data_IF_355010015702
#
_entry.id   IF_355010015702
#
_cell.length_a   1.000
_cell.length_b   1.000
_cell.length_c   1.000
_cell.angle_alpha   90.00
_cell.angle_beta   90.00
_cell.angle_gamma   90.00
#
_symmetry.space_group_name_H-M   'P 1'
#
loop_
_entity.id
_entity.type
_entity.pdbx_description
1 polymer ?
#
# COMPACT_ATOMS: atom_id res chain seq x y z
N UNK A 1 23.83 6.06 13.03
CA UNK A 1 23.79 4.93 13.42
C UNK A 1 23.41 4.10 12.31
N UNK A 2 24.54 3.67 11.79
CA UNK A 2 24.70 2.81 10.84
C UNK A 2 23.57 1.66 10.58
N UNK A 3 22.51 1.39 10.34
CA UNK A 3 22.03 0.01 10.17
C UNK A 3 22.59 -1.43 9.82
N UNK A 4 23.26 -1.83 10.42
CA UNK A 4 24.21 -3.55 10.20
C UNK A 4 23.30 -4.80 10.03
N UNK A 5 22.08 -4.44 11.00
CA UNK A 5 21.13 -5.44 10.91
C UNK A 5 19.54 -4.60 11.13
N UNK A 6 18.63 -5.34 10.39
CA UNK A 6 17.31 -5.01 10.21
C UNK A 6 16.71 -5.05 11.32
N UNK A 7 16.18 -4.10 11.83
CA UNK A 7 15.53 -3.91 13.39
C UNK A 7 14.06 -4.46 13.70
N UNK A 8 14.12 -6.38 12.92
CA UNK A 8 12.91 -6.84 13.54
C UNK A 8 13.61 -8.31 12.64
N UNK A 9 12.67 -9.10 12.73
CA UNK A 9 12.64 -10.76 12.61
C UNK A 9 11.56 -10.99 11.79
N UNK A 10 12.12 -12.02 10.69
CA UNK A 10 10.53 -12.78 9.95
C UNK A 10 9.76 -13.17 10.97
N UNK A 11 8.60 -12.70 10.44
CA UNK A 11 7.69 -13.75 11.11
C UNK A 11 7.02 -14.77 10.15
N UNK A 12 6.67 -14.38 8.91
CA UNK A 12 5.68 -14.77 8.07
C UNK A 12 6.70 -14.83 6.70
N UNK A 13 6.79 -15.78 5.66
CA UNK A 13 7.12 -15.66 4.26
C UNK A 13 6.24 -16.00 3.35
N UNK A 14 6.32 -15.17 1.98
CA UNK A 14 5.84 -15.53 0.77
C UNK A 14 6.90 -16.43 0.03
N UNK A 15 6.51 -17.64 -0.46
CA UNK A 15 6.98 -18.48 -1.21
C UNK A 15 7.62 -17.51 -2.47
N UNK A 16 8.18 -17.72 -2.80
CA UNK A 16 8.98 -17.08 -4.70
C UNK A 16 8.94 -18.19 -5.78
N UNK A 17 8.89 -18.11 -6.75
CA UNK A 17 9.28 -18.89 -8.10
C UNK A 17 10.41 -18.71 -8.47
N UNK A 18 11.32 -19.70 -8.85
CA UNK A 18 12.54 -19.33 -9.21
C UNK A 18 12.38 -19.55 -11.01
N UNK A 19 13.02 -18.41 -11.88
CA UNK A 19 12.58 -19.08 -12.73
C UNK A 19 14.33 -19.40 -13.78
N UNK A 20 14.29 -19.54 -14.68
CA UNK A 20 15.27 -19.35 -15.35
C UNK A 20 15.54 -18.27 -16.54
N UNK A 21 16.70 -17.88 -16.95
CA UNK A 21 17.31 -16.56 -17.79
C UNK A 21 15.87 -16.78 -19.58
N UNK A 22 16.12 -18.04 -19.85
CA UNK A 22 15.28 -18.25 -21.06
C UNK A 22 13.97 -18.02 -21.01
N UNK A 23 13.10 -18.69 -19.74
CA UNK A 23 11.51 -18.18 -18.96
C UNK A 23 11.22 -16.84 -19.21
N UNK A 24 12.27 -15.86 -18.45
CA UNK A 24 12.31 -14.55 -18.22
C UNK A 24 12.35 -13.88 -19.29
N UNK A 25 13.43 -14.02 -20.12
CA UNK A 25 13.18 -13.63 -21.59
C UNK A 25 11.93 -14.09 -23.01
N UNK A 26 11.09 -14.73 -22.52
CA UNK A 26 10.13 -14.86 -23.14
C UNK A 26 9.22 -14.25 -22.51
N UNK A 27 8.95 -14.01 -21.20
CA UNK A 27 8.05 -13.20 -20.57
C UNK A 27 8.06 -11.71 -20.85
N UNK A 28 8.90 -11.42 -20.73
CA UNK A 28 9.40 -10.03 -21.75
C UNK A 28 8.91 -9.69 -22.45
N UNK A 29 9.07 -10.68 -24.24
CA UNK A 29 8.62 -10.55 -24.79
C UNK A 29 7.71 -11.17 -25.19
N UNK A 30 6.57 -11.58 -24.69
CA UNK A 30 5.17 -11.50 -24.39
C UNK A 30 4.39 -10.17 -24.19
N UNK A 31 5.17 -9.69 -22.77
CA UNK A 31 5.01 -8.38 -22.26
C UNK A 31 5.04 -7.45 -23.38
N UNK A 32 5.45 -7.56 -24.37
CA UNK A 32 5.88 -5.92 -25.06
C UNK A 32 6.88 -4.95 -24.94
N UNK A 33 7.61 -6.07 -23.79
CA UNK A 33 8.89 -5.10 -22.64
C UNK A 33 8.34 -4.35 -22.48
N UNK A 34 7.37 -4.02 -21.44
CA UNK A 34 5.93 -3.75 -20.67
C UNK A 34 6.31 -3.92 -19.40
N UNK A 35 7.00 -3.88 -18.16
CA UNK A 35 7.15 -4.89 -16.88
C UNK A 35 5.72 -4.93 -16.29
N UNK A 36 4.77 -3.73 -16.52
CA UNK A 36 3.69 -3.62 -15.92
C UNK A 36 2.34 -4.63 -16.48
N UNK A 37 2.57 -5.33 -17.58
CA UNK A 37 2.53 -6.51 -17.92
C UNK A 37 2.94 -7.39 -17.61
N UNK A 38 3.49 -8.11 -17.00
CA UNK A 38 4.48 -9.15 -16.40
C UNK A 38 3.62 -9.74 -15.14
N UNK A 39 2.62 -10.57 -15.39
CA UNK A 39 2.43 -11.73 -14.23
C UNK A 39 3.31 -11.81 -12.99
N UNK A 40 2.99 -10.94 -11.55
CA UNK A 40 4.03 -11.55 -10.54
C UNK A 40 4.35 -12.23 -10.50
N UNK A 41 3.74 -13.60 -10.86
CA UNK A 41 4.71 -14.65 -10.45
C UNK A 41 5.42 -15.46 -11.42
N UNK A 42 6.02 -14.40 -12.35
CA UNK A 42 7.17 -14.25 -12.84
C UNK A 42 8.30 -13.53 -12.58
N UNK A 43 7.74 -12.55 -11.75
CA UNK A 43 8.78 -11.86 -11.06
C UNK A 43 9.44 -12.08 -9.90
N UNK A 44 10.60 -12.37 -9.33
CA UNK A 44 11.36 -13.16 -8.44
C UNK A 44 11.31 -11.82 -7.10
N UNK A 45 12.01 -10.53 -7.81
CA UNK A 45 12.28 -9.17 -6.78
C UNK A 45 11.34 -8.46 -7.57
N UNK A 46 10.39 -7.88 -7.22
CA UNK A 46 9.64 -6.97 -7.31
C UNK A 46 9.78 -5.65 -6.67
N UNK A 47 10.18 -4.89 -7.54
CA UNK A 47 10.84 -3.58 -7.36
C UNK A 47 9.87 -2.59 -8.25
N UNK A 48 8.86 -2.67 -8.82
CA UNK A 48 8.26 -1.91 -9.41
C UNK A 48 7.65 -0.44 -8.90
N UNK A 49 7.03 -0.92 -7.29
CA UNK A 49 6.62 0.20 -6.76
C UNK A 49 6.51 -0.13 -5.14
N UNK A 50 7.21 0.60 -4.15
CA UNK A 50 6.59 0.73 -2.46
C UNK A 50 5.20 1.00 -2.40
N UNK A 51 4.04 0.98 -3.03
CA UNK A 51 2.96 1.45 -3.00
C UNK A 51 2.17 0.43 -2.54
N UNK A 52 1.90 0.33 -1.55
CA UNK A 52 1.11 -1.01 -0.85
C UNK A 52 1.70 -1.78 -1.00
N UNK A 53 3.23 -2.44 -1.42
CA UNK A 53 3.98 -3.83 -1.56
C UNK A 53 4.73 -4.07 0.01
N UNK A 54 4.03 -2.80 1.44
CA UNK A 54 4.85 -3.05 2.48
C UNK A 54 4.44 -4.45 3.57
N UNK A 55 5.14 -5.20 3.87
CA UNK A 55 5.32 -6.28 5.24
C UNK A 55 4.20 -5.40 5.95
N UNK A 56 3.85 -6.13 6.61
CA UNK A 56 2.88 -5.42 7.76
C UNK A 56 3.24 -6.91 8.90
N UNK A 57 3.58 -5.55 10.31
CA UNK A 57 4.24 -6.32 11.43
C UNK A 57 3.12 -7.28 11.73
N UNK A 58 3.25 -8.23 13.12
CA UNK A 58 2.26 -8.98 13.55
C UNK A 58 0.98 -8.27 14.48
N UNK A 59 1.43 -6.89 14.42
CA UNK A 59 0.44 -6.27 15.43
C UNK A 59 -0.86 -5.80 14.90
N UNK A 60 0.16 -5.37 13.30
CA UNK A 60 -0.96 -4.90 12.63
C UNK A 60 -1.73 -5.99 11.64
N UNK A 61 -1.29 -7.14 11.66
CA UNK A 61 -2.31 -8.16 11.60
C UNK A 61 -3.66 -8.60 12.56
N UNK A 62 -2.83 -8.58 13.87
CA UNK A 62 -3.90 -8.56 14.66
C UNK A 62 -4.66 -7.68 14.77
N UNK A 63 -5.02 -6.60 14.63
CA UNK A 63 -5.47 -5.05 14.25
C UNK A 63 -6.59 -5.77 13.05
N UNK A 64 -6.26 -6.19 11.57
CA UNK A 64 -7.27 -6.69 10.97
C UNK A 64 -8.05 -7.86 11.07
N UNK A 65 -7.82 -8.54 12.41
CA UNK A 65 -8.47 -9.75 13.23
C UNK A 65 -9.77 -8.87 13.48
N UNK A 66 -9.35 -7.84 14.52
CA UNK A 66 -10.24 -7.43 15.74
C UNK A 66 -11.44 -5.98 14.10
N UNK A 67 -11.11 -6.21 13.24
CA UNK A 67 -12.09 -5.10 12.32
C UNK A 67 -13.46 -5.05 12.87
N UNK A 68 -14.21 -3.91 12.86
CA UNK A 68 -14.96 -3.06 13.44
C UNK A 68 -15.62 -2.63 12.07
N UNK A 69 -17.11 -3.55 11.30
CA UNK A 69 -17.13 -3.52 9.73
C UNK A 69 -18.49 -2.57 9.79
N UNK A 70 -18.70 -1.86 11.00
CA UNK A 70 -20.00 -1.25 10.89
C UNK A 70 -19.78 -0.24 10.13
N UNK A 71 -21.33 0.16 9.28
CA UNK A 71 -21.37 1.25 8.51
C UNK A 71 -20.86 2.59 9.14
N UNK A 72 -21.24 2.93 10.07
CA UNK A 72 -21.31 4.24 10.61
C UNK A 72 -20.60 4.03 11.96
N UNK A 73 -19.56 5.15 12.47
CA UNK A 73 -19.02 4.98 14.04
C UNK A 73 -18.13 3.88 14.61
N UNK A 74 -17.68 3.41 13.58
CA UNK A 74 -16.39 2.02 14.00
C UNK A 74 -15.35 2.53 15.00
N UNK A 75 -15.36 1.71 15.80
CA UNK A 75 -13.89 1.90 16.74
C UNK A 75 -12.76 1.66 15.68
N UNK A 76 -12.78 1.28 14.59
CA UNK A 76 -11.40 1.84 14.04
C UNK A 76 -10.92 2.84 13.69
N UNK A 77 -12.25 3.90 13.14
CA UNK A 77 -12.01 4.95 12.42
C UNK A 77 -11.61 5.81 13.80
N UNK A 78 -11.69 5.76 14.62
CA UNK A 78 -11.84 6.84 16.59
C UNK A 78 -10.42 6.12 16.36
N UNK A 79 -9.80 4.74 16.35
CA UNK A 79 -8.38 4.61 16.62
C UNK A 79 -7.22 5.58 15.32
N UNK A 80 -7.63 5.07 14.08
CA UNK A 80 -7.13 6.01 13.29
C UNK A 80 -7.23 7.50 13.40
N UNK A 81 -8.25 8.28 13.97
CA UNK A 81 -8.14 9.68 14.14
C UNK A 81 -7.13 9.96 14.97
N UNK A 82 -7.41 9.52 16.02
CA UNK A 82 -6.48 9.61 17.26
C UNK A 82 -5.32 9.44 16.71
N UNK A 83 -4.59 8.40 15.98
CA UNK A 83 -3.39 8.27 15.56
C UNK A 83 -2.67 9.81 14.26
N UNK A 84 -3.69 10.09 13.59
CA UNK A 84 -3.71 11.36 12.90
C UNK A 84 -3.61 12.09 13.50
N UNK A 85 -4.23 12.70 14.48
CA UNK A 85 -3.99 14.20 15.35
C UNK A 85 -2.91 13.64 15.96
N UNK A 86 -2.40 12.50 16.87
CA UNK A 86 -1.04 13.01 17.51
C UNK A 86 0.27 12.97 16.71
N UNK A 87 -0.02 12.38 15.15
CA UNK A 87 1.31 12.64 14.48
C UNK A 87 1.25 13.95 13.38
N UNK A 88 0.83 14.87 13.49
CA UNK A 88 0.38 15.89 12.48
C UNK A 88 -0.49 17.32 13.18
N UNK A 89 -1.09 16.79 13.98
CA UNK A 89 -2.58 18.05 14.68
C UNK A 89 -3.40 18.13 13.89
N UNK A 90 -3.77 17.48 12.75
CA UNK A 90 -5.02 17.62 12.32
C UNK A 90 -5.97 17.60 13.30
N UNK A 91 -7.11 18.66 13.30
CA UNK A 91 -7.80 17.95 14.11
C UNK A 91 -9.12 17.55 12.94
N UNK A 92 -9.38 17.30 11.92
CA UNK A 92 -10.90 17.12 11.19
C UNK A 92 -9.73 15.78 10.09
N UNK A 93 -10.05 14.25 9.80
CA UNK A 93 -9.88 13.67 8.90
C UNK A 93 -11.19 12.62 8.48
N UNK A 94 -10.44 13.06 6.62
CA UNK A 94 -11.54 12.44 6.16
C UNK A 94 -10.87 10.92 5.67
N UNK A 95 -10.93 9.90 5.79
CA UNK A 95 -10.16 8.65 5.48
C UNK A 95 -10.38 8.68 4.06
N UNK A 96 -9.85 7.91 3.12
CA UNK A 96 -10.36 7.51 1.77
C UNK A 96 -9.57 6.70 1.33
N UNK A 97 -9.58 5.60 0.40
CA UNK A 97 -9.10 4.23 0.09
C UNK A 97 -7.46 4.31 -0.40
N UNK A 98 -7.03 5.35 -0.64
CA UNK A 98 -5.31 5.96 -1.15
C UNK A 98 -5.72 7.66 -1.67
N UNK A 99 -4.20 7.89 -1.97
CA UNK A 99 -3.66 9.26 -1.84
C UNK A 99 -4.77 9.34 -3.00
N UNK A 100 -4.90 8.78 -4.10
CA UNK A 100 -5.13 10.12 -5.10
C UNK A 100 -6.91 10.44 -5.05
N UNK A 101 -7.84 9.17 -4.25
CA UNK A 101 -9.06 9.78 -3.61
C UNK A 101 -8.82 11.52 -2.75
N UNK A 102 -7.88 11.39 -1.97
CA UNK A 102 -7.96 12.78 -1.33
C UNK A 102 -7.37 13.90 -2.14
N UNK A 103 -6.28 13.94 -2.66
CA UNK A 103 -5.64 14.66 -3.71
C UNK A 103 -7.84 15.12 -4.79
N UNK A 104 -8.46 14.11 -5.20
CA UNK A 104 -9.67 14.63 -5.70
C UNK A 104 -10.55 15.30 -5.20
N UNK A 105 -10.74 14.86 -3.84
CA UNK A 105 -11.45 15.64 -3.35
C UNK A 105 -10.93 17.15 -3.07
N UNK A 106 -9.68 16.69 -2.59
CA UNK A 106 -9.11 18.24 -2.06
C UNK A 106 -9.30 19.28 -3.25
N UNK A 107 -8.74 18.73 -4.56
CA UNK A 107 -8.62 19.82 -5.57
C UNK A 107 -9.98 20.22 -6.14
N UNK A 108 -11.36 19.07 -6.21
CA UNK A 108 -12.50 19.78 -5.82
C UNK A 108 -13.07 20.67 -5.16
N UNK A 109 -12.57 20.77 -3.67
CA UNK A 109 -13.07 21.45 -2.77
C UNK A 109 -12.52 23.08 -3.01
N UNK A 110 -11.03 22.94 -3.42
CA UNK A 110 -10.19 23.61 -3.46
C UNK A 110 -10.19 24.78 -4.77
N UNK A 111 -10.93 23.99 -5.96
CA UNK A 111 -10.36 24.71 -7.36
C UNK A 111 -12.37 24.51 -7.89
N UNK A 112 -12.96 23.70 -7.33
CA UNK A 112 -14.54 22.89 -7.66
C UNK A 112 -14.47 22.73 -8.72
N UNK A 113 -15.25 21.92 -9.08
CA UNK A 113 -15.53 20.97 -9.63
C UNK A 113 -15.61 21.09 -11.53
N UNK A 114 -15.56 22.37 -11.72
CA UNK A 114 -15.14 22.76 -13.30
C UNK A 114 -13.99 23.25 -13.83
N UNK A 115 -13.18 23.85 -12.66
CA UNK A 115 -12.17 24.05 -13.32
C UNK A 115 -10.95 23.04 -12.99
N UNK A 116 -11.19 22.12 -12.02
CA UNK A 116 -10.53 20.77 -12.20
C UNK A 116 -10.29 20.04 -13.64
N UNK A 117 -9.27 20.32 -14.39
CA UNK A 117 -8.79 19.69 -15.46
C UNK A 117 -8.79 17.83 -15.12
#
# INVERSE_FOLDING_TARGET
>A
MKTIIEPFRIKTVEPIRLSSRAHRREQLALAGFNLFRIPAEHVIIDLLTDSGTGAMSSAQWAGVMQGDESYAGASSYYRFAAAVFELTGFENVLPTHQGRASERLLVEALIGSGDAG
#
